data_IF_849763878662
#
_entry.id   IF_849763878662
#
_cell.length_a   1.000
_cell.length_b   1.000
_cell.length_c   1.000
_cell.angle_alpha   90.00
_cell.angle_beta   90.00
_cell.angle_gamma   90.00
#
_symmetry.space_group_name_H-M   'P 1'
#
loop_
_entity.id
_entity.type
_entity.pdbx_description
1 polymer ?
#
# COMPACT_ATOMS: atom_id res chain seq x y z
N UNK A 1 -18.24 7.64 3.06
CA UNK A 1 -18.02 7.03 3.42
C UNK A 1 -18.29 6.34 5.27
N UNK A 2 -18.69 5.05 5.34
CA UNK A 2 -18.30 4.79 7.26
C UNK A 2 -17.14 5.90 8.01
N UNK A 3 -17.99 5.80 8.78
CA UNK A 3 -17.50 6.84 10.05
C UNK A 3 -16.24 5.63 10.79
N UNK A 4 -16.76 4.72 10.94
CA UNK A 4 -15.74 3.31 11.18
C UNK A 4 -14.60 2.90 10.41
N UNK A 5 -14.77 3.32 8.71
CA UNK A 5 -13.43 3.69 7.98
C UNK A 5 -12.39 4.22 8.05
N UNK A 6 -12.99 5.40 8.33
CA UNK A 6 -12.42 6.76 8.36
C UNK A 6 -11.54 6.62 9.90
N UNK A 7 -12.10 6.01 10.85
CA UNK A 7 -11.23 6.09 11.98
C UNK A 7 -10.01 4.92 12.12
N UNK A 8 -10.30 3.52 11.38
CA UNK A 8 -9.70 2.36 10.97
C UNK A 8 -8.36 3.30 10.13
N UNK A 9 -7.98 3.85 9.15
CA UNK A 9 -7.74 4.46 8.29
C UNK A 9 -6.87 5.31 8.98
N UNK A 10 -7.20 5.95 9.53
CA UNK A 10 -6.74 6.95 10.56
C UNK A 10 -5.50 5.85 11.75
N UNK A 11 -5.78 5.22 12.35
CA UNK A 11 -5.40 4.24 13.40
C UNK A 11 -4.13 3.47 12.98
N UNK A 12 -4.46 2.99 11.19
CA UNK A 12 -3.43 2.57 10.56
C UNK A 12 -2.37 3.28 10.37
N UNK A 13 -2.52 5.32 10.07
CA UNK A 13 -1.83 6.14 9.94
C UNK A 13 -1.97 6.64 8.69
N UNK A 14 -3.33 6.53 7.86
CA UNK A 14 -3.51 7.65 7.10
C UNK A 14 -4.00 8.93 7.51
N UNK A 15 -3.21 10.34 7.13
CA UNK A 15 -3.67 11.19 7.00
C UNK A 15 -5.40 11.55 6.34
N UNK A 16 -6.05 11.11 6.55
CA UNK A 16 -7.82 11.50 5.95
C UNK A 16 -7.53 13.13 5.75
N UNK A 17 -6.89 13.96 6.22
CA UNK A 17 -7.73 14.92 6.29
C UNK A 17 -6.51 15.54 4.52
N UNK A 18 -4.93 15.36 4.38
CA UNK A 18 -4.02 15.49 3.25
C UNK A 18 -4.80 14.04 1.98
N UNK A 19 -5.42 13.44 2.43
CA UNK A 19 -6.09 12.30 1.44
C UNK A 19 -7.08 12.98 0.89
N UNK A 20 -8.38 13.57 1.39
CA UNK A 20 -9.72 14.11 1.19
C UNK A 20 -9.41 15.29 0.54
N UNK A 21 -8.12 16.27 0.88
CA UNK A 21 -7.58 17.74 -0.39
C UNK A 21 -7.25 16.69 -1.48
N UNK A 22 -6.42 15.79 -1.94
CA UNK A 22 -5.98 15.18 -3.20
C UNK A 22 -7.32 14.92 -4.00
N UNK A 23 -8.41 14.03 -3.16
CA UNK A 23 -9.97 13.51 -3.46
C UNK A 23 -11.24 14.56 -4.03
N UNK A 24 -10.68 16.19 -3.70
CA UNK A 24 -11.08 17.00 -3.67
C UNK A 24 -12.37 17.01 -2.52
N UNK A 25 -12.35 16.58 -1.46
CA UNK A 25 -13.75 16.25 -0.42
C UNK A 25 -14.30 14.91 -0.97
N UNK A 26 -14.58 14.14 -2.09
CA UNK A 26 -15.02 12.91 -3.03
C UNK A 26 -14.26 11.62 -1.90
N UNK A 27 -15.21 11.28 -1.21
CA UNK A 27 -15.33 10.30 -0.09
C UNK A 27 -15.21 8.89 -0.91
N UNK A 28 -16.50 8.91 -1.82
CA UNK A 28 -16.87 7.49 -2.66
C UNK A 28 -15.85 7.23 -3.53
N UNK A 29 -15.16 8.01 -4.32
CA UNK A 29 -14.20 8.10 -5.20
C UNK A 29 -13.12 7.37 -4.32
N UNK A 30 -12.69 8.00 -3.17
CA UNK A 30 -11.81 7.15 -2.28
C UNK A 30 -11.57 6.25 -1.95
N UNK A 31 -13.35 5.55 -1.31
CA UNK A 31 -13.47 4.06 -0.79
C UNK A 31 -13.61 3.07 -2.26
N UNK A 32 -14.03 3.91 -3.60
CA UNK A 32 -13.71 2.69 -4.64
C UNK A 32 -12.39 2.26 -5.08
N UNK A 33 -11.32 3.61 -5.03
CA UNK A 33 -9.81 3.60 -5.00
C UNK A 33 -9.90 2.07 -3.81
N UNK A 34 -9.81 3.00 -2.70
CA UNK A 34 -9.47 1.81 -1.88
C UNK A 34 -9.84 0.58 -2.31
N UNK A 35 -11.32 -0.03 -2.00
CA UNK A 35 -11.83 -0.73 -2.82
C UNK A 35 -10.98 -1.81 -3.81
N UNK A 36 -10.34 -1.01 -4.82
CA UNK A 36 -9.92 -1.69 -6.12
C UNK A 36 -8.26 -1.64 -5.63
N UNK A 37 -7.55 -0.82 -5.20
CA UNK A 37 -6.09 -1.69 -4.85
C UNK A 37 -6.46 -2.71 -3.71
N UNK A 38 -7.76 -2.94 -3.13
CA UNK A 38 -7.47 -4.10 -1.97
C UNK A 38 -8.10 -5.54 -3.28
N UNK A 39 -9.07 -5.29 -4.27
CA UNK A 39 -9.18 -6.17 -5.20
C UNK A 39 -8.16 -6.44 -6.03
N UNK A 40 -7.70 -5.03 -6.50
CA UNK A 40 -6.91 -5.76 -7.47
C UNK A 40 -4.95 -5.02 -7.34
N UNK A 41 -4.76 -5.57 -6.04
CA UNK A 41 -3.64 -5.18 -5.51
C UNK A 41 -2.64 -6.07 -6.30
N UNK A 42 -1.81 -5.24 -6.82
CA UNK A 42 -0.08 -5.38 -7.57
C UNK A 42 0.82 -6.63 -6.85
N UNK A 43 -0.34 -7.25 -5.42
CA UNK A 43 0.79 -8.05 -4.63
C UNK A 43 0.84 -8.77 -5.20
N UNK A 44 0.29 -9.96 -5.54
CA UNK A 44 0.30 -11.22 -6.20
C UNK A 44 1.60 -11.25 -6.99
N UNK A 45 1.53 -10.09 -8.15
CA UNK A 45 2.45 -9.93 -9.00
C UNK A 45 4.28 -9.33 -8.23
N UNK A 46 4.07 -8.68 -7.46
CA UNK A 46 4.94 -8.21 -6.72
C UNK A 46 6.04 -9.30 -5.70
N UNK A 47 4.64 -10.02 -5.01
CA UNK A 47 4.75 -11.60 -4.50
C UNK A 47 6.04 -12.98 -5.76
N UNK A 48 5.07 -13.06 -6.91
CA UNK A 48 5.60 -13.19 -8.21
C UNK A 48 6.87 -13.04 -8.66
N UNK A 49 7.10 -11.84 -8.28
CA UNK A 49 8.62 -11.48 -9.12
C UNK A 49 9.67 -11.36 -7.75
N UNK A 50 9.12 -11.65 -6.67
CA UNK A 50 10.26 -11.49 -5.50
C UNK A 50 10.80 -12.74 -5.82
N UNK A 51 9.49 -13.99 -5.40
CA UNK A 51 10.28 -15.05 -5.49
C UNK A 51 10.83 -16.01 -6.59
N UNK A 52 10.56 -15.47 -7.56
CA UNK A 52 11.76 -15.64 -8.70
C UNK A 52 12.91 -14.79 -9.06
N UNK A 53 12.96 -13.86 -7.98
CA UNK A 53 13.99 -12.60 -8.26
C UNK A 53 14.18 -11.96 -9.73
N UNK A 54 13.09 -11.94 -9.86
CA UNK A 54 13.00 -10.90 -11.17
C UNK A 54 13.11 -9.63 -10.50
N UNK A 55 14.26 -8.72 -10.08
CA UNK A 55 14.46 -7.55 -9.75
C UNK A 55 13.90 -6.20 -10.75
N UNK A 56 13.75 -6.66 -12.08
CA UNK A 56 13.22 -5.71 -13.24
C UNK A 56 11.72 -5.57 -12.48
N UNK A 57 10.94 -6.44 -12.87
CA UNK A 57 9.64 -6.75 -12.69
C UNK A 57 9.10 -6.29 -11.26
N UNK A 58 10.10 -6.35 -10.27
CA UNK A 58 9.47 -6.25 -9.12
C UNK A 58 9.90 -4.63 -8.89
N UNK A 59 10.65 -3.89 -9.62
CA UNK A 59 10.56 -2.42 -9.73
C UNK A 59 9.36 -1.93 -10.18
N UNK A 60 9.29 -2.58 -11.59
CA UNK A 60 7.97 -2.17 -11.65
C UNK A 60 6.71 -1.80 -10.97
N UNK A 61 6.07 -3.18 -10.42
CA UNK A 61 5.56 -3.42 -9.56
C UNK A 61 5.30 -2.50 -7.76
N UNK A 62 6.20 -2.57 -7.35
CA UNK A 62 6.62 -1.58 -6.36
C UNK A 62 6.26 -0.23 -6.75
N UNK A 63 7.22 0.13 -7.71
CA UNK A 63 6.54 1.28 -8.12
C UNK A 63 5.16 1.87 -8.64
N UNK A 64 4.49 1.22 -8.85
CA UNK A 64 3.18 0.77 -8.89
C UNK A 64 2.29 1.22 -7.92
N UNK A 65 2.75 0.60 -6.92
CA UNK A 65 2.18 0.59 -5.26
C UNK A 65 2.58 1.42 -4.66
N UNK A 66 3.41 1.87 -5.13
CA UNK A 66 4.03 3.30 -4.16
C UNK A 66 3.41 4.23 -4.75
N UNK A 67 2.41 4.28 -6.10
CA UNK A 67 1.88 5.69 -6.57
C UNK A 67 0.60 5.24 -5.92
N UNK A 68 -0.13 3.89 -6.19
CA UNK A 68 -1.00 3.72 -5.53
C UNK A 68 -0.84 4.27 -4.01
N UNK A 69 -0.69 3.20 -3.17
CA UNK A 69 -0.26 3.97 -1.54
C UNK A 69 0.06 5.42 -1.26
N UNK A 70 0.21 6.41 -2.27
CA UNK A 70 1.12 7.34 -2.28
C UNK A 70 -0.49 8.19 -2.34
N UNK A 71 -0.92 8.07 -3.03
CA UNK A 71 -2.80 9.07 -3.68
C UNK A 71 -2.81 8.19 -2.66
N UNK A 72 -3.64 6.87 -2.04
CA UNK A 72 -4.53 6.76 -0.97
C UNK A 72 -4.20 7.10 0.15
N UNK A 73 -2.91 7.97 0.60
CA UNK A 73 -2.12 8.88 1.63
C UNK A 73 -2.07 7.04 2.72
N UNK A 74 -1.69 5.79 2.60
CA UNK A 74 -1.29 4.66 3.09
C UNK A 74 -0.17 4.67 3.66
N UNK A 75 0.62 6.15 4.52
CA UNK A 75 1.40 6.32 4.91
C UNK A 75 2.56 5.29 5.34
N UNK A 76 2.02 4.35 6.38
CA UNK A 76 3.14 3.41 6.56
C UNK A 76 3.86 2.19 5.01
N UNK A 77 2.42 1.86 4.51
CA UNK A 77 2.68 1.36 3.39
C UNK A 77 3.71 2.02 2.00
N UNK A 78 3.29 3.53 1.80
CA UNK A 78 4.02 3.75 0.97
C UNK A 78 5.60 4.54 1.47
N UNK A 79 5.65 4.59 2.62
CA UNK A 79 7.14 4.72 3.49
C UNK A 79 8.07 3.38 2.85
N UNK A 80 7.43 1.88 3.29
CA UNK A 80 8.12 0.64 3.44
C UNK A 80 7.86 0.21 2.03
N UNK A 81 7.29 0.17 0.98
CA UNK A 81 6.79 0.31 -0.46
C UNK A 81 8.08 1.36 -1.39
N UNK A 82 8.50 2.29 -0.94
CA UNK A 82 9.22 3.62 -1.41
C UNK A 82 10.50 3.25 -0.77
N UNK A 83 11.03 2.47 0.39
CA UNK A 83 12.51 1.99 0.15
C UNK A 83 12.59 1.16 -0.29
N UNK A 84 11.80 0.09 -0.77
CA UNK A 84 12.12 -1.02 -1.48
C UNK A 84 12.38 -0.50 -3.26
N UNK A 85 11.58 0.39 -3.17
CA UNK A 85 11.88 1.02 -5.00
C UNK A 85 12.97 1.70 -4.66
N UNK A 86 13.37 2.34 -3.81
CA UNK A 86 14.70 2.74 -3.61
C UNK A 86 16.17 1.86 -4.11
N UNK A 87 15.39 0.59 -2.99
CA UNK A 87 16.82 -0.53 -2.74
C UNK A 87 16.97 -0.66 -3.94
N UNK A 88 15.74 -1.06 -5.28
CA UNK A 88 15.73 -1.61 -6.48
C UNK A 88 15.90 -0.84 -7.52
N UNK A 89 15.92 0.29 -7.01
CA UNK A 89 16.44 1.46 -8.12
C UNK A 89 18.11 1.49 -8.11
N UNK A 90 18.63 2.01 -6.88
CA UNK A 90 20.57 1.26 -7.12
C UNK A 90 20.90 -0.25 -6.92
N UNK A 91 19.97 -0.61 -7.14
CA UNK A 91 20.93 -2.15 -7.23
C UNK A 91 21.36 -2.99 -5.83
N UNK A 92 20.54 -2.61 -4.75
CA UNK A 92 21.06 -2.81 -3.35
C UNK A 92 20.18 -4.49 -2.91
N UNK A 93 19.85 -5.15 -3.83
CA UNK A 93 19.50 -6.50 -3.91
C UNK A 93 19.58 -6.98 -2.42
N UNK A 94 20.58 -7.08 -1.59
CA UNK A 94 20.79 -7.44 -0.19
C UNK A 94 19.82 -7.21 0.67
N UNK A 95 19.27 -5.91 0.45
CA UNK A 95 17.97 -5.34 1.04
C UNK A 95 16.70 -5.44 0.69
N UNK A 96 16.48 -6.70 -0.01
CA UNK A 96 15.49 -6.64 -0.57
C UNK A 96 14.22 -7.74 -0.35
N UNK A 97 15.21 -8.35 0.31
CA UNK A 97 14.04 -9.68 1.11
C UNK A 97 13.89 -8.65 2.60
N UNK A 98 14.65 -8.02 3.37
CA UNK A 98 14.14 -7.97 4.68
C UNK A 98 13.30 -6.17 4.27
N UNK A 99 13.47 -5.71 3.26
CA UNK A 99 12.27 -4.45 2.67
C UNK A 99 10.87 -5.72 1.92
N UNK A 100 11.18 -6.54 1.55
CA UNK A 100 9.56 -6.85 1.23
C UNK A 100 8.97 -7.68 2.11
N UNK A 101 9.50 -7.99 3.09
CA UNK A 101 9.11 -8.43 4.84
C UNK A 101 8.87 -7.33 5.31
N UNK A 102 9.23 -6.25 5.51
CA UNK A 102 8.32 -5.08 5.97
C UNK A 102 7.00 -4.35 5.28
N UNK A 103 7.28 -4.81 3.59
CA UNK A 103 5.90 -4.23 2.87
C UNK A 103 5.19 -4.92 3.22
N UNK A 104 5.31 -6.73 3.29
CA UNK A 104 4.40 -7.78 3.33
C UNK A 104 3.82 -7.49 5.09
N UNK A 105 4.66 -7.15 6.03
CA UNK A 105 3.77 -7.04 7.00
C UNK A 105 3.12 -5.60 7.30
N UNK A 106 3.20 -4.69 6.17
CA UNK A 106 2.62 -3.76 6.58
C UNK A 106 1.22 -3.54 5.70
N UNK A 107 1.41 -3.91 4.96
CA UNK A 107 0.19 -4.72 4.44
C UNK A 107 -0.98 -5.99 4.53
N UNK A 108 -0.40 -6.64 5.51
CA UNK A 108 -1.27 -7.52 6.67
C UNK A 108 -1.73 -6.84 7.55
N UNK A 109 -0.87 -5.62 7.97
CA UNK A 109 -1.57 -4.49 9.04
C UNK A 109 -2.40 -3.80 8.47
N UNK A 110 -2.53 -3.56 7.37
CA UNK A 110 -3.59 -3.01 6.45
C UNK A 110 -5.11 -3.30 6.58
N UNK A 111 -4.87 -4.84 5.76
CA UNK A 111 -5.82 -5.80 5.76
C UNK A 111 -6.57 -5.95 7.26
N UNK A 112 -5.97 -6.16 8.05
CA UNK A 112 -6.57 -6.47 9.74
C UNK A 112 -7.18 -5.60 10.29
N UNK A 113 -6.71 -4.09 9.98
CA UNK A 113 -7.25 -3.09 10.36
C UNK A 113 -8.97 -2.59 9.36
N UNK A 114 -8.65 -2.96 8.66
CA UNK A 114 -9.78 -2.75 7.40
C UNK A 114 -10.98 -3.65 7.79
N UNK A 115 -10.37 -5.64 8.19
CA UNK A 115 -11.17 -6.33 8.18
C UNK A 115 -11.93 -6.36 9.59
N UNK A 116 -11.59 -5.47 10.69
CA UNK A 116 -12.13 -5.38 11.42
C UNK A 116 -13.46 -4.67 11.75
N UNK A 117 -13.32 -4.13 9.83
CA UNK A 117 -14.84 -3.15 10.09
C UNK A 117 -15.90 -3.72 8.91
N UNK A 118 -15.60 -4.76 8.90
CA UNK A 118 -16.40 -5.58 7.99
C UNK A 118 -17.48 -6.97 8.59
N UNK A 119 -17.54 -7.37 10.30
CA UNK A 119 -17.92 -7.55 10.76
C UNK A 119 -18.89 -6.89 12.08
N UNK A 120 -19.84 -6.49 11.23
CA UNK A 120 -21.11 -5.49 12.00
C UNK A 120 -22.33 -6.42 11.48
#
# INVERSE_FOLDING_TARGET
MADTLKKVLTEYGVDMKKTMERFVGDEDLYAECLTKFLSDSSWPLLKNAYEHKEYKEMFEYAHTLKGVTGNLGLTPLYNAVSDMVGALRFEQYEKVDGLYELVEAELSRLLRVLGQSGEE
#
